data_IF_616079442890
#
_entry.id   IF_616079442890
#
_cell.length_a   1.000
_cell.length_b   1.000
_cell.length_c   1.000
_cell.angle_alpha   90.00
_cell.angle_beta   90.00
_cell.angle_gamma   90.00
#
_symmetry.space_group_name_H-M   'P 1'
#
loop_
_entity.id
_entity.type
_entity.pdbx_description
1 polymer ?
#
# COMPACT_ATOMS: atom_id res chain seq x y z
N UNK A 1 -72.27 -29.33 -46.75
CA UNK A 1 -72.06 -28.96 -48.16
C UNK A 1 -71.36 -27.52 -47.42
N UNK A 2 -70.46 -26.78 -48.60
CA UNK A 2 -69.35 -26.43 -48.26
C UNK A 2 -69.65 -24.66 -47.40
N UNK A 3 -68.74 -24.38 -46.96
CA UNK A 3 -68.50 -22.71 -46.81
C UNK A 3 -67.18 -22.91 -46.67
N UNK A 4 -66.22 -21.97 -47.21
CA UNK A 4 -64.68 -21.27 -46.94
C UNK A 4 -65.10 -19.90 -47.16
N UNK A 5 -64.88 -18.77 -46.44
CA UNK A 5 -64.56 -17.77 -46.73
C UNK A 5 -63.35 -17.70 -45.48
N UNK A 6 -62.08 -16.48 -46.25
CA UNK A 6 -61.10 -15.83 -45.01
C UNK A 6 -59.97 -16.67 -46.36
N UNK A 7 -59.26 -15.16 -46.81
CA UNK A 7 -58.72 -14.42 -46.10
C UNK A 7 -58.33 -13.12 -46.49
N UNK A 8 -58.04 -11.86 -45.96
CA UNK A 8 -56.84 -10.54 -45.96
C UNK A 8 -57.05 -10.33 -44.58
N UNK A 9 -55.85 -10.67 -44.21
CA UNK A 9 -55.33 -9.28 -43.30
C UNK A 9 -53.47 -9.47 -43.54
N UNK A 10 -53.35 -8.40 -44.53
CA UNK A 10 -51.74 -7.79 -44.27
C UNK A 10 -51.37 -7.15 -42.95
N UNK A 11 -50.58 -7.84 -42.32
CA UNK A 11 -49.52 -7.38 -41.31
C UNK A 11 -48.50 -6.60 -41.53
N UNK A 12 -48.54 -5.19 -41.51
CA UNK A 12 -47.43 -4.75 -42.18
C UNK A 12 -46.20 -4.99 -40.59
N UNK A 13 -45.42 -5.35 -40.84
CA UNK A 13 -44.18 -5.05 -39.38
C UNK A 13 -43.84 -3.57 -39.54
N UNK A 14 -44.25 -2.57 -38.85
CA UNK A 14 -43.36 -1.14 -38.39
C UNK A 14 -42.54 -1.57 -37.86
N UNK A 15 -40.76 -1.38 -37.85
CA UNK A 15 -39.87 -0.93 -37.47
C UNK A 15 -39.85 0.49 -36.59
N UNK A 16 -40.17 0.81 -35.18
CA UNK A 16 -39.89 1.72 -34.91
C UNK A 16 -38.56 1.75 -33.94
N UNK A 17 -37.28 2.53 -34.87
CA UNK A 17 -36.48 2.70 -34.23
C UNK A 17 -36.55 3.88 -33.13
N UNK A 18 -36.02 3.79 -32.23
CA UNK A 18 -35.37 4.51 -31.23
C UNK A 18 -34.21 5.31 -30.99
N UNK A 19 -33.96 6.35 -31.22
CA UNK A 19 -33.14 7.36 -31.08
C UNK A 19 -32.37 7.22 -29.72
N UNK A 20 -30.82 6.51 -29.75
CA UNK A 20 -29.71 6.33 -28.90
C UNK A 20 -29.86 8.12 -28.40
N UNK A 21 -30.62 8.36 -27.11
CA UNK A 21 -29.93 9.90 -26.70
C UNK A 21 -28.31 9.68 -25.81
N UNK A 22 -27.44 9.78 -27.02
CA UNK A 22 -26.05 9.68 -26.84
C UNK A 22 -25.81 10.84 -25.65
N UNK A 23 -25.58 10.37 -24.17
CA UNK A 23 -25.24 10.78 -23.13
C UNK A 23 -24.24 12.06 -24.03
N UNK A 24 -24.13 13.25 -24.20
CA UNK A 24 -23.66 14.25 -23.94
C UNK A 24 -22.20 13.93 -22.74
N UNK A 25 -20.68 13.55 -23.53
CA UNK A 25 -19.52 13.57 -22.42
C UNK A 25 -19.84 15.42 -21.81
N UNK A 26 -20.15 15.43 -20.45
CA UNK A 26 -19.38 17.00 -20.32
C UNK A 26 -18.20 17.10 -20.45
N UNK A 27 -17.35 17.89 -21.56
CA UNK A 27 -16.20 18.37 -21.47
C UNK A 27 -15.88 19.29 -20.51
N UNK A 28 -15.66 18.65 -19.42
CA UNK A 28 -14.68 18.78 -18.14
C UNK A 28 -13.71 19.96 -19.17
N UNK A 29 -13.64 21.56 -18.62
CA UNK A 29 -12.82 22.21 -18.95
C UNK A 29 -11.37 22.01 -18.79
N UNK A 30 -10.52 21.83 -19.49
CA UNK A 30 -9.23 21.70 -19.03
C UNK A 30 -8.44 22.62 -17.88
N UNK A 31 -8.18 22.31 -17.17
CA UNK A 31 -7.90 23.12 -15.80
C UNK A 31 -6.74 24.16 -16.36
N UNK A 32 -7.05 25.28 -16.18
CA UNK A 32 -5.69 26.48 -16.35
C UNK A 32 -4.62 26.05 -15.97
N UNK A 33 -3.31 25.87 -16.69
CA UNK A 33 -2.57 25.51 -17.18
C UNK A 33 -1.02 26.15 -15.67
N UNK A 34 -1.75 27.17 -15.26
CA UNK A 34 -1.60 28.56 -14.16
C UNK A 34 -1.70 27.19 -12.37
N UNK A 35 -2.95 27.30 -12.98
CA UNK A 35 -3.89 26.65 -11.83
C UNK A 35 -3.22 25.70 -11.60
N UNK A 36 -3.39 24.20 -12.71
CA UNK A 36 -2.46 23.45 -12.31
C UNK A 36 -0.98 23.50 -12.03
N UNK A 37 -0.15 24.16 -12.32
CA UNK A 37 1.43 24.18 -11.73
C UNK A 37 1.22 24.62 -10.39
N UNK A 38 0.24 26.10 -10.05
CA UNK A 38 -0.16 26.09 -8.46
C UNK A 38 -0.13 25.04 -7.83
N UNK A 39 -1.44 23.97 -8.09
CA UNK A 39 -1.75 22.81 -7.92
C UNK A 39 -0.54 21.63 -7.43
N UNK A 40 -0.14 21.31 -8.64
CA UNK A 40 1.25 20.89 -8.38
C UNK A 40 2.70 21.04 -7.16
N UNK A 41 2.75 22.07 -7.27
CA UNK A 41 3.57 22.98 -6.69
C UNK A 41 3.39 23.01 -4.97
N UNK A 42 1.98 23.25 -4.62
CA UNK A 42 1.50 23.05 -3.78
C UNK A 42 1.21 21.49 -2.69
N UNK A 43 1.16 20.39 -3.79
CA UNK A 43 0.89 19.19 -3.46
C UNK A 43 2.55 18.38 -2.90
N UNK A 44 3.71 18.92 -3.85
CA UNK A 44 5.06 18.62 -3.39
C UNK A 44 5.53 18.89 -2.55
N UNK A 45 4.80 19.89 -1.98
CA UNK A 45 5.19 20.75 -0.48
C UNK A 45 4.35 19.43 0.70
N UNK A 46 6.23 19.00 1.56
CA UNK A 46 6.05 18.63 2.78
C UNK A 46 4.90 18.96 3.68
N UNK A 47 4.40 18.11 4.18
CA UNK A 47 2.75 18.53 5.35
C UNK A 47 3.31 17.87 6.82
N UNK A 48 2.15 17.38 7.16
CA UNK A 48 2.41 16.54 8.66
C UNK A 48 2.53 15.20 8.68
N UNK A 49 2.21 14.06 7.48
CA UNK A 49 2.99 13.13 7.35
C UNK A 49 4.35 13.59 7.19
N UNK A 50 5.23 14.22 6.75
CA UNK A 50 6.34 14.08 6.36
C UNK A 50 7.24 14.29 7.66
N UNK A 51 6.38 15.72 8.63
CA UNK A 51 6.95 16.01 9.42
C UNK A 51 7.05 14.74 10.28
N UNK A 52 6.07 13.85 11.01
CA UNK A 52 6.05 12.93 11.75
C UNK A 52 7.33 11.50 10.93
N UNK A 53 7.49 11.54 9.95
CA UNK A 53 8.99 10.62 9.31
C UNK A 53 9.84 11.69 9.66
N UNK A 54 9.83 12.67 9.66
CA UNK A 54 11.24 13.49 9.89
C UNK A 54 11.40 13.41 11.40
N UNK A 55 10.68 13.69 12.30
CA UNK A 55 10.69 12.82 13.71
C UNK A 55 11.09 11.42 14.12
N UNK A 56 11.43 10.47 13.03
CA UNK A 56 12.05 9.46 13.15
C UNK A 56 13.30 9.16 12.54
N UNK A 57 14.14 10.30 11.69
CA UNK A 57 15.20 10.44 11.23
C UNK A 57 16.28 9.98 13.25
N UNK A 58 17.07 9.18 12.63
CA UNK A 58 17.97 8.64 13.33
C UNK A 58 18.41 7.19 13.54
N UNK A 59 19.38 7.03 14.71
CA UNK A 59 19.61 5.70 15.06
C UNK A 59 19.08 4.81 15.86
N UNK A 60 18.41 3.67 15.21
CA UNK A 60 18.13 3.22 16.25
C UNK A 60 18.17 1.37 16.74
N UNK A 61 18.06 0.62 17.71
CA UNK A 61 18.32 -0.69 17.64
C UNK A 61 16.72 -1.47 17.61
N UNK A 62 16.70 -2.51 16.80
CA UNK A 62 15.48 -3.60 16.59
C UNK A 62 15.36 -4.92 17.15
N UNK A 63 14.03 -5.06 18.13
CA UNK A 63 13.90 -6.12 18.52
C UNK A 63 12.95 -6.84 17.64
N UNK A 64 13.42 -7.82 16.63
CA UNK A 64 12.37 -8.99 15.71
C UNK A 64 11.99 -9.80 15.99
N UNK A 65 10.82 -10.40 15.80
CA UNK A 65 10.11 -11.44 16.02
C UNK A 65 9.38 -12.20 14.92
N UNK A 66 9.86 -13.23 14.68
CA UNK A 66 9.75 -13.89 13.13
C UNK A 66 8.54 -15.37 13.52
N UNK A 67 7.40 -15.65 13.15
CA UNK A 67 6.32 -16.05 13.13
C UNK A 67 6.58 -17.46 11.91
N UNK A 68 7.02 -18.48 11.70
CA UNK A 68 7.27 -19.16 10.57
C UNK A 68 5.96 -20.25 10.49
N UNK A 69 5.22 -20.48 11.51
CA UNK A 69 3.99 -21.39 11.25
C UNK A 69 3.09 -20.67 12.64
N UNK A 70 1.72 -20.82 12.56
CA UNK A 70 0.63 -20.25 13.08
C UNK A 70 0.96 -21.52 14.90
N UNK A 71 1.00 -20.71 15.55
CA UNK A 71 1.04 -21.31 17.05
C UNK A 71 2.29 -22.33 17.14
N UNK A 72 3.10 -21.55 16.33
CA UNK A 72 4.94 -22.22 17.15
C UNK A 72 5.65 -20.70 17.83
N UNK A 73 5.99 -20.78 19.00
CA UNK A 73 6.89 -19.66 19.17
C UNK A 73 7.88 -19.14 17.88
N UNK A 74 7.81 -17.91 18.31
CA UNK A 74 9.00 -17.09 16.97
C UNK A 74 10.51 -17.40 17.13
N UNK A 75 10.82 -16.84 16.32
CA UNK A 75 12.76 -16.71 15.88
C UNK A 75 12.76 -15.34 16.01
N UNK A 76 13.60 -15.32 17.19
CA UNK A 76 13.75 -13.63 18.05
C UNK A 76 15.19 -13.71 17.34
N UNK A 77 15.09 -12.14 16.99
CA UNK A 77 16.69 -11.55 16.65
C UNK A 77 16.68 -9.68 17.14
N UNK A 78 18.01 -9.62 16.93
CA UNK A 78 18.06 -7.99 17.17
C UNK A 78 19.03 -7.79 16.10
N UNK A 79 18.66 -6.11 15.81
CA UNK A 79 19.26 -5.49 14.73
C UNK A 79 19.20 -4.12 14.63
N UNK A 80 19.60 -3.21 13.79
CA UNK A 80 19.76 -2.00 14.15
C UNK A 80 19.20 -1.10 12.59
N UNK A 81 18.76 0.02 12.82
CA UNK A 81 18.01 0.85 11.61
C UNK A 81 18.42 1.84 11.62
N UNK A 82 19.04 2.91 10.65
CA UNK A 82 19.81 3.90 10.75
C UNK A 82 18.40 4.66 9.39
N UNK A 83 18.23 5.94 10.19
CA UNK A 83 17.16 6.68 9.48
C UNK A 83 17.18 7.79 8.91
N UNK A 84 17.13 8.57 7.64
CA UNK A 84 17.30 9.82 7.46
C UNK A 84 16.16 10.10 6.03
N UNK A 85 15.67 11.68 6.52
CA UNK A 85 15.22 12.03 5.65
C UNK A 85 16.17 12.29 4.41
N UNK A 86 15.23 12.01 3.09
CA UNK A 86 15.44 12.41 1.51
C UNK A 86 14.99 13.55 1.36
N UNK A 87 15.64 14.18 -0.25
CA UNK A 87 15.00 15.09 -1.19
C UNK A 87 13.88 16.18 0.07
N UNK A 88 14.92 16.92 0.46
CA UNK A 88 14.42 17.51 1.40
C UNK A 88 12.96 17.27 2.12
N UNK A 89 12.89 16.69 3.03
CA UNK A 89 11.97 15.49 3.90
C UNK A 89 10.74 15.25 3.12
N UNK A 90 11.09 14.71 2.00
CA UNK A 90 10.08 14.28 1.15
C UNK A 90 9.95 12.83 1.58
N UNK A 91 11.09 12.06 1.79
CA UNK A 91 10.66 10.50 1.90
C UNK A 91 12.03 10.09 3.12
N UNK A 92 11.50 9.24 3.97
CA UNK A 92 12.23 8.38 5.03
C UNK A 92 13.07 7.46 4.70
N UNK A 93 14.23 7.65 4.57
CA UNK A 93 14.83 6.24 4.16
C UNK A 93 15.82 5.55 5.45
N UNK A 94 15.50 3.92 5.33
CA UNK A 94 15.96 3.06 6.09
C UNK A 94 17.15 2.32 5.69
N UNK A 95 18.77 2.53 5.93
CA UNK A 95 19.13 1.22 6.47
C UNK A 95 18.56 0.16 7.72
N UNK A 96 19.02 -1.11 7.14
CA UNK A 96 18.32 -2.22 8.32
C UNK A 96 19.04 -2.91 8.08
N UNK A 97 19.80 -3.77 9.58
CA UNK A 97 20.56 -4.58 9.45
C UNK A 97 20.29 -5.80 10.74
N UNK A 98 19.95 -7.04 10.55
CA UNK A 98 19.55 -7.99 11.71
C UNK A 98 20.31 -9.03 11.05
N UNK A 99 20.18 -10.48 11.82
CA UNK A 99 20.02 -12.03 11.75
C UNK A 99 18.61 -12.12 11.43
N UNK A 100 18.98 -12.92 10.73
CA UNK A 100 17.46 -13.84 10.16
C UNK A 100 17.94 -15.57 10.02
N UNK A 101 17.32 -16.25 11.26
CA UNK A 101 17.85 -18.05 10.20
C UNK A 101 18.95 -18.14 10.76
N UNK A 102 19.97 -16.96 11.91
CA UNK A 102 21.14 -17.53 12.10
C UNK A 102 22.02 -16.84 10.69
N UNK A 103 21.70 -15.93 9.32
CA UNK A 103 22.46 -15.14 8.51
C UNK A 103 22.42 -14.18 8.46
N UNK A 104 22.74 -13.28 8.19
CA UNK A 104 23.10 -11.67 8.20
C UNK A 104 22.01 -11.39 7.32
N UNK A 105 21.28 -10.34 7.32
CA UNK A 105 20.35 -9.86 6.91
C UNK A 105 20.12 -8.50 6.81
N UNK A 106 19.87 -8.12 5.79
CA UNK A 106 20.87 -6.11 5.05
C UNK A 106 19.17 -5.74 4.55
N UNK A 107 18.36 -4.83 4.37
CA UNK A 107 17.33 -4.36 3.75
C UNK A 107 17.37 -3.04 3.85
N UNK A 108 16.88 -1.83 2.82
CA UNK A 108 16.52 -0.87 2.75
C UNK A 108 14.99 -0.66 2.28
N UNK A 109 14.87 0.71 2.85
CA UNK A 109 13.43 1.12 3.10
C UNK A 109 13.28 2.42 2.53
N UNK A 110 12.45 2.66 1.91
CA UNK A 110 12.01 3.93 1.07
C UNK A 110 10.55 4.28 1.88
N UNK A 111 10.15 5.27 2.35
CA UNK A 111 8.69 5.68 3.03
C UNK A 111 8.70 7.21 2.47
N UNK A 112 7.20 7.09 2.09
CA UNK A 112 7.17 8.42 1.42
C UNK A 112 4.79 8.28 1.91
N UNK A 113 4.74 9.92 1.57
CA UNK A 113 3.36 10.38 1.94
C UNK A 113 2.87 11.31 0.59
N UNK A 114 2.35 10.13 -0.43
CA UNK A 114 1.62 11.37 -1.36
C UNK A 114 0.60 12.23 -1.40
N UNK A 115 0.67 13.24 -1.22
CA UNK A 115 -0.24 14.71 -1.10
C UNK A 115 -1.28 14.55 -2.06
N UNK A 116 -1.04 14.15 -2.95
CA UNK A 116 -1.98 13.69 -4.49
C UNK A 116 -3.03 12.75 -3.78
N UNK A 117 -2.90 10.92 -3.78
CA UNK A 117 -3.54 9.98 -3.35
C UNK A 117 -3.79 10.22 -1.97
N UNK A 118 -3.10 10.85 -1.11
CA UNK A 118 -3.65 11.06 0.83
C UNK A 118 -2.99 9.57 1.22
N UNK A 119 -1.99 8.78 0.70
CA UNK A 119 -1.83 7.85 1.21
C UNK A 119 0.13 7.66 1.49
N UNK A 120 0.24 6.81 2.49
CA UNK A 120 1.65 6.22 2.61
C UNK A 120 2.13 5.40 1.86
N UNK A 121 3.55 4.92 1.39
CA UNK A 121 3.79 4.07 0.64
C UNK A 121 5.09 3.88 1.13
N UNK A 122 5.23 2.48 1.10
CA UNK A 122 6.92 2.19 1.17
C UNK A 122 7.65 1.26 0.43
N UNK A 123 8.19 0.95 -0.45
CA UNK A 123 9.30 0.54 -0.97
C UNK A 123 10.18 -0.27 -0.54
N UNK A 124 10.03 -1.60 -0.12
CA UNK A 124 11.47 -2.29 0.67
C UNK A 124 12.31 -3.41 -0.76
N UNK A 125 13.62 -3.29 0.07
CA UNK A 125 14.59 -4.32 -0.84
C UNK A 125 15.39 -5.10 0.08
N UNK A 126 15.64 -6.10 -0.19
CA UNK A 126 16.35 -6.77 1.00
C UNK A 126 17.32 -7.88 0.75
N UNK A 127 18.11 -8.43 1.31
CA UNK A 127 19.31 -9.64 0.97
C UNK A 127 18.89 -11.06 0.57
N UNK A 128 16.94 -10.83 0.72
CA UNK A 128 16.32 -12.54 0.63
C UNK A 128 15.38 -12.37 -0.81
N UNK A 129 15.67 -11.49 -1.76
CA UNK A 129 15.10 -11.80 -2.52
C UNK A 129 15.47 -10.68 -3.94
N UNK A 130 15.00 -10.58 -4.75
CA UNK A 130 15.26 -9.18 -5.99
C UNK A 130 14.25 -8.77 -6.46
N UNK A 131 12.87 -9.15 -5.23
CA UNK A 131 11.68 -8.37 -5.72
C UNK A 131 11.71 -7.01 -5.14
N UNK A 132 10.79 -5.99 -5.18
CA UNK A 132 10.55 -4.57 -4.48
C UNK A 132 9.36 -4.91 -4.16
N UNK A 133 8.97 -4.78 -2.85
CA UNK A 133 7.82 -5.11 -2.15
C UNK A 133 7.40 -3.78 -1.82
N UNK A 134 6.27 -3.13 -2.28
CA UNK A 134 5.88 -2.01 -1.90
C UNK A 134 4.47 -2.37 -1.16
N UNK A 135 4.56 -1.71 -0.48
CA UNK A 135 2.88 -1.07 0.62
C UNK A 135 2.27 0.14 0.27
N UNK A 136 0.98 -0.12 0.20
CA UNK A 136 0.04 0.97 0.03
C UNK A 136 -0.60 1.46 1.55
N UNK A 137 -1.08 2.70 2.24
CA UNK A 137 -2.00 2.64 3.11
C UNK A 137 -2.53 4.06 3.61
N UNK A 138 -3.05 4.02 4.64
CA UNK A 138 -4.07 5.18 5.71
C UNK A 138 -3.21 5.40 7.06
N UNK A 139 -3.32 6.31 7.32
CA UNK A 139 -3.08 6.74 8.97
C UNK A 139 -4.99 6.66 9.73
N UNK A 140 -4.24 6.19 11.09
CA UNK A 140 -5.62 6.77 12.02
C UNK A 140 -5.66 7.94 12.03
N UNK A 141 -6.68 8.56 13.03
CA UNK A 141 -6.67 10.21 13.05
C UNK A 141 -5.74 10.97 13.93
N UNK A 142 -4.82 10.54 14.64
CA UNK A 142 -3.81 10.75 15.26
C UNK A 142 -2.42 10.91 14.71
N UNK A 143 -2.49 10.21 12.91
CA UNK A 143 -1.86 9.89 12.16
C UNK A 143 -0.69 9.08 12.60
N UNK A 144 -0.47 8.59 13.73
CA UNK A 144 0.40 7.74 14.44
C UNK A 144 0.35 5.85 14.19
N UNK A 145 -0.93 5.80 13.91
CA UNK A 145 -1.17 4.28 13.18
C UNK A 145 -1.33 3.95 12.19
N UNK A 146 -0.12 3.84 11.40
CA UNK A 146 -0.16 3.64 9.75
C UNK A 146 -0.48 2.39 9.73
N UNK A 147 -1.48 1.98 8.41
CA UNK A 147 -1.62 0.77 7.88
C UNK A 147 -2.02 0.55 6.72
N UNK A 148 -1.07 -0.37 6.26
CA UNK A 148 -0.14 -0.81 4.92
C UNK A 148 -0.64 -1.72 4.54
N UNK A 149 -1.13 -2.29 3.11
CA UNK A 149 -1.58 -3.66 2.24
C UNK A 149 -0.27 -3.49 1.03
N UNK A 150 -0.15 -4.37 0.79
CA UNK A 150 0.47 -4.61 -0.51
C UNK A 150 0.61 -6.48 -0.48
N UNK A 151 1.34 -6.66 -1.56
CA UNK A 151 1.17 -8.23 -1.84
C UNK A 151 2.28 -8.55 -2.76
N UNK A 152 3.26 -9.90 -2.94
CA UNK A 152 3.86 -9.79 -3.95
C UNK A 152 3.77 -11.52 -4.38
N UNK A 153 4.33 -11.61 -5.49
CA UNK A 153 4.30 -12.94 -5.96
C UNK A 153 4.70 -13.94 -5.60
N UNK A 154 4.39 -15.45 -5.06
CA UNK A 154 4.78 -16.40 -4.53
C UNK A 154 5.34 -17.61 -5.75
N UNK A 155 6.33 -17.76 -5.66
CA UNK A 155 7.41 -19.25 -6.17
C UNK A 155 5.97 -20.25 -6.30
N UNK A 156 6.02 -20.88 -7.06
CA UNK A 156 4.84 -21.65 -8.09
C UNK A 156 3.69 -21.11 -8.25
N UNK A 157 3.52 -19.82 -8.39
CA UNK A 157 2.36 -18.88 -8.90
C UNK A 157 1.66 -18.74 -7.98
N UNK A 158 0.58 -17.50 -8.10
CA UNK A 158 -0.29 -16.76 -6.64
C UNK A 158 0.75 -15.56 -6.43
N UNK A 159 -0.26 -15.38 -5.05
CA UNK A 159 0.42 -14.15 -4.72
C UNK A 159 0.04 -14.23 -3.21
N UNK A 160 0.94 -14.06 -2.05
CA UNK A 160 0.61 -13.67 -1.21
C UNK A 160 0.17 -11.89 -0.58
N UNK A 161 -1.06 -12.13 0.27
CA UNK A 161 -1.28 -10.49 0.60
C UNK A 161 -1.09 -9.82 2.04
N UNK A 162 -0.55 -9.24 2.02
CA UNK A 162 0.11 -8.53 3.67
C UNK A 162 -0.77 -7.43 4.16
N UNK A 163 -0.50 -7.39 5.36
CA UNK A 163 -1.35 -6.02 5.82
C UNK A 163 -0.23 -5.86 6.84
N UNK A 164 0.13 -4.70 6.77
CA UNK A 164 1.37 -4.31 8.08
C UNK A 164 0.90 -2.95 9.17
N UNK A 165 0.93 -2.77 9.93
CA UNK A 165 0.47 -1.92 11.02
C UNK A 165 1.69 -1.30 11.52
N UNK A 166 2.01 -0.26 11.27
CA UNK A 166 3.12 0.57 12.14
C UNK A 166 2.77 1.51 12.96
N UNK A 167 3.25 1.69 14.40
CA UNK A 167 2.78 2.29 15.44
C UNK A 167 3.98 3.37 15.60
N UNK A 168 3.80 4.41 16.03
CA UNK A 168 5.05 5.64 16.25
C UNK A 168 4.61 6.23 17.26
N UNK A 169 4.73 5.30 18.25
CA UNK A 169 4.39 5.32 19.99
C UNK A 169 4.84 7.26 20.30
N UNK A 170 6.26 7.30 20.42
CA UNK A 170 6.63 8.46 20.72
C UNK A 170 7.71 8.89 19.69
N UNK A 171 8.65 9.72 20.39
CA UNK A 171 9.99 10.39 19.51
C UNK A 171 11.14 8.72 19.47
N UNK A 172 11.05 7.75 20.35
CA UNK A 172 12.02 7.47 21.03
C UNK A 172 11.57 5.81 21.04
N UNK A 173 10.02 4.92 20.49
CA UNK A 173 9.78 3.96 20.24
C UNK A 173 9.12 3.74 19.21
N UNK A 174 8.72 2.77 18.38
CA UNK A 174 7.59 2.93 17.68
C UNK A 174 7.54 1.29 17.51
N UNK A 175 6.81 0.52 16.89
CA UNK A 175 6.24 -0.79 16.50
C UNK A 175 6.24 -1.32 14.81
N UNK A 176 6.06 -2.12 14.51
CA UNK A 176 6.01 -2.64 12.95
C UNK A 176 5.30 -3.92 13.01
N UNK A 177 4.04 -4.60 12.35
CA UNK A 177 3.59 -5.46 12.94
C UNK A 177 3.35 -6.04 11.36
N UNK A 178 3.85 -7.32 10.79
CA UNK A 178 2.96 -7.49 9.50
C UNK A 178 1.96 -8.94 10.00
N UNK A 179 1.35 -8.76 8.57
CA UNK A 179 0.35 -10.32 8.78
C UNK A 179 0.20 -10.04 7.14
N UNK A 180 -0.18 -11.73 6.74
CA UNK A 180 -0.20 -12.39 5.92
C UNK A 180 -0.64 -13.69 5.41
N UNK A 181 -1.39 -14.03 4.58
CA UNK A 181 -1.76 -15.51 4.16
C UNK A 181 -0.31 -16.51 3.60
N UNK A 182 -0.46 -17.71 4.32
CA UNK A 182 0.67 -18.48 3.90
C UNK A 182 -0.37 -19.51 2.90
N UNK A 183 -0.21 -19.24 1.39
CA UNK A 183 -0.81 -20.23 0.60
C UNK A 183 -1.93 -20.23 0.45
N UNK A 184 -2.82 -20.09 -0.55
CA UNK A 184 -3.68 -20.27 -1.24
C UNK A 184 -5.17 -20.01 -0.31
N UNK A 185 -5.74 -19.23 0.38
CA UNK A 185 -6.71 -18.85 0.85
C UNK A 185 -6.67 -19.20 2.38
N UNK A 186 -5.29 -19.35 3.10
CA UNK A 186 -5.49 -19.56 4.68
C UNK A 186 -5.96 -18.32 5.52
N UNK A 187 -6.07 -18.36 6.41
CA UNK A 187 -6.56 -16.99 7.52
C UNK A 187 -5.09 -16.46 7.43
N UNK A 188 -5.22 -14.85 7.66
CA UNK A 188 -4.23 -14.06 7.66
C UNK A 188 -3.54 -14.32 8.99
N UNK A 189 -2.41 -14.53 9.17
CA UNK A 189 -2.02 -14.69 10.94
C UNK A 189 -0.70 -13.29 10.52
N UNK A 190 -0.11 -13.39 11.98
CA UNK A 190 1.13 -12.38 12.29
C UNK A 190 2.36 -13.44 12.00
N UNK A 191 3.03 -12.47 11.14
CA UNK A 191 4.77 -13.32 10.70
C UNK A 191 5.57 -13.06 10.89
N UNK A 192 5.61 -11.17 11.25
CA UNK A 192 6.71 -10.37 11.48
C UNK A 192 5.90 -9.55 12.47
N UNK A 193 6.95 -9.12 14.03
CA UNK A 193 7.07 -8.02 14.76
C UNK A 193 8.29 -7.27 15.16
N UNK A 194 8.81 -6.12 14.97
CA UNK A 194 9.29 -5.57 15.08
C UNK A 194 9.58 -4.11 15.72
N UNK A 195 10.41 -4.23 17.24
CA UNK A 195 10.18 -2.83 17.86
C UNK A 195 11.62 -2.36 17.53
N UNK A 196 11.25 -1.18 17.46
CA UNK A 196 12.27 0.08 17.26
C UNK A 196 12.39 0.39 18.96
N UNK A 197 13.64 0.61 19.62
CA UNK A 197 14.13 2.00 20.27
C UNK A 197 15.13 2.18 19.76
N UNK A 198 14.80 4.20 20.19
CA UNK A 198 16.08 5.06 19.63
C UNK A 198 17.50 4.77 20.40
N UNK A 199 18.40 4.87 19.66
CA UNK A 199 20.05 5.31 20.20
C UNK A 199 20.05 5.83 21.20
N UNK A 200 20.92 6.00 22.13
CA UNK A 200 20.91 7.53 23.17
C UNK A 200 21.85 8.40 22.23
#
# INVERSE_FOLDING_TARGET
>A
MRAPFIPLTCLALVLIATPVIAKEKKHEKPMDQQAMMELWQKLAQPGEPHKLFAGLAGSWTTATKEWMEPGKPPTESTGTAEMKMLLDGRFLYQEYHAQMMGQPFSGIGIDGYDNVTKKYVTAWIDTMGTGIFIMEGTANADGKTITLKGSHPEPGGGKMSHRAVWKIIDSNNQTFEMYGTHGHGSKEMKFLEIVYTRKP
#
